data_IF_546231413994
#
_entry.id   IF_546231413994
#
_cell.length_a   1.000
_cell.length_b   1.000
_cell.length_c   1.000
_cell.angle_alpha   90.00
_cell.angle_beta   90.00
_cell.angle_gamma   90.00
#
_symmetry.space_group_name_H-M   'P 1'
#
loop_
_entity.id
_entity.type
_entity.pdbx_description
1 polymer ?
#
# COMPACT_ATOMS: atom_id res chain seq x y z
N UNK A 1 29.35 1.55 -6.53
CA UNK A 1 27.86 1.31 -6.35
C UNK A 1 27.22 -0.04 -5.81
N UNK A 2 28.49 -0.61 -5.71
CA UNK A 2 28.39 -1.95 -4.38
C UNK A 2 28.19 -1.17 -2.85
N UNK A 3 28.59 0.13 -2.68
CA UNK A 3 28.50 0.14 -1.21
C UNK A 3 27.42 0.87 -0.61
N UNK A 4 26.36 1.39 -1.77
CA UNK A 4 24.60 2.11 -1.20
C UNK A 4 23.84 0.82 -1.65
N UNK A 5 24.27 -0.24 -2.24
CA UNK A 5 23.35 -1.30 -2.33
C UNK A 5 23.52 -2.10 -0.87
N UNK A 6 24.82 -2.17 -0.27
CA UNK A 6 24.64 -3.20 1.01
C UNK A 6 24.26 -2.39 1.95
N UNK A 7 24.31 -1.02 1.97
CA UNK A 7 23.94 -0.41 2.69
C UNK A 7 22.43 -0.10 3.19
N UNK A 8 21.93 0.05 1.79
CA UNK A 8 19.99 -0.44 1.63
C UNK A 8 19.87 -1.24 2.58
N UNK A 9 20.77 -2.96 2.29
CA UNK A 9 20.45 -4.07 2.54
C UNK A 9 20.59 -4.09 4.28
N UNK A 10 21.84 -3.71 4.59
CA UNK A 10 21.94 -3.40 6.21
C UNK A 10 20.82 -2.84 6.94
N UNK A 11 20.13 -1.51 6.67
CA UNK A 11 19.04 -1.13 6.96
C UNK A 11 18.00 -1.90 6.74
N UNK A 12 17.52 -2.21 5.65
CA UNK A 12 16.76 -3.14 5.41
C UNK A 12 16.21 -4.55 6.75
N UNK A 13 17.52 -4.91 6.61
CA UNK A 13 17.41 -6.15 7.42
C UNK A 13 17.63 -5.64 8.87
N UNK A 14 18.03 -4.35 9.59
CA UNK A 14 17.73 -3.80 10.26
C UNK A 14 16.49 -3.55 10.85
N UNK A 15 16.12 -3.48 10.05
CA UNK A 15 13.98 -2.85 10.12
C UNK A 15 13.13 -4.24 10.43
N UNK A 16 13.91 -5.18 9.19
CA UNK A 16 12.97 -6.50 9.24
C UNK A 16 13.33 -6.62 10.76
N UNK A 17 14.23 -7.26 11.09
CA UNK A 17 14.25 -7.98 12.20
C UNK A 17 13.31 -6.67 13.40
N UNK A 18 13.02 -5.74 13.57
CA UNK A 18 12.73 -5.05 14.33
C UNK A 18 10.97 -5.08 14.39
N UNK A 19 10.54 -5.85 12.86
CA UNK A 19 9.11 -6.26 12.87
C UNK A 19 9.28 -7.53 13.23
N UNK A 20 10.07 -8.30 12.88
CA UNK A 20 10.02 -9.91 13.23
C UNK A 20 9.78 -9.77 15.04
N UNK A 21 10.85 -8.83 15.60
CA UNK A 21 10.59 -9.09 17.05
C UNK A 21 9.65 -8.34 17.82
N UNK A 22 8.64 -8.00 16.82
CA UNK A 22 7.28 -7.45 17.27
C UNK A 22 6.07 -7.73 17.14
N UNK A 23 6.09 -9.40 16.84
CA UNK A 23 4.53 -9.98 16.82
C UNK A 23 3.58 -9.60 16.91
N UNK A 24 3.69 -8.87 18.19
CA UNK A 24 2.13 -8.15 18.90
C UNK A 24 1.75 -7.04 17.42
N UNK A 25 2.99 -6.54 16.93
CA UNK A 25 2.21 -5.69 16.24
C UNK A 25 1.61 -5.83 14.73
N UNK A 26 2.98 -7.09 14.19
CA UNK A 26 1.95 -7.81 12.83
C UNK A 26 0.86 -8.88 13.22
N UNK A 27 0.12 -8.98 14.24
CA UNK A 27 -0.79 -9.66 14.57
C UNK A 27 -2.08 -8.53 14.60
N UNK A 28 -1.71 -7.17 15.18
CA UNK A 28 -2.60 -6.06 15.17
C UNK A 28 -3.19 -5.57 13.89
N UNK A 29 -1.80 -5.69 12.72
CA UNK A 29 -2.29 -5.08 11.80
C UNK A 29 -2.91 -6.12 10.49
N UNK A 30 -3.10 -7.23 10.99
CA UNK A 30 -4.06 -8.10 10.13
C UNK A 30 -5.06 -8.51 10.82
N UNK A 31 -5.65 -7.77 11.96
CA UNK A 31 -6.80 -7.98 12.71
C UNK A 31 -7.88 -7.08 11.65
N UNK A 32 -7.64 -5.87 11.43
CA UNK A 32 -8.47 -5.44 10.43
C UNK A 32 -8.72 -5.73 9.12
N UNK A 33 -7.73 -6.66 8.26
CA UNK A 33 -8.26 -6.79 6.85
C UNK A 33 -9.09 -8.41 7.08
N UNK A 34 -8.75 -8.94 8.48
CA UNK A 34 -9.35 -10.27 8.99
C UNK A 34 -10.93 -10.29 8.76
N UNK A 35 -11.03 -9.28 9.80
CA UNK A 35 -12.58 -8.31 10.24
C UNK A 35 -13.05 -8.21 8.31
N UNK A 36 -12.63 -7.46 8.01
CA UNK A 36 -12.86 -7.17 6.32
C UNK A 36 -13.39 -8.58 5.88
N UNK A 37 -12.28 -9.28 5.45
CA UNK A 37 -12.60 -10.58 4.87
C UNK A 37 -13.71 -11.62 5.02
N UNK A 38 -13.92 -11.71 6.36
CA UNK A 38 -14.61 -12.87 6.75
C UNK A 38 -16.09 -11.92 7.43
N UNK A 39 -15.95 -10.44 7.91
CA UNK A 39 -16.96 -10.16 7.97
C UNK A 39 -18.42 -10.04 6.98
N UNK A 40 -17.01 -8.79 6.16
CA UNK A 40 -18.03 -8.50 4.72
C UNK A 40 -18.07 -9.39 3.89
N UNK A 41 -17.31 -10.13 4.10
CA UNK A 41 -17.27 -11.84 3.08
C UNK A 41 -18.79 -12.39 3.36
N UNK A 42 -19.08 -12.48 4.45
CA UNK A 42 -20.06 -13.43 4.22
C UNK A 42 -21.72 -12.18 4.50
N UNK A 43 -21.21 -10.95 4.96
CA UNK A 43 -22.21 -10.20 4.84
C UNK A 43 -22.88 -9.75 3.84
N UNK A 44 -22.17 -9.84 2.98
CA UNK A 44 -22.31 -9.43 1.29
C UNK A 44 -22.22 -10.34 0.11
N UNK A 45 -22.65 -11.79 0.92
CA UNK A 45 -22.90 -12.76 0.39
C UNK A 45 -23.35 -12.86 -1.20
N UNK A 46 -24.90 -12.41 -0.64
CA UNK A 46 -25.87 -12.52 -1.54
C UNK A 46 -25.74 -11.26 -2.78
N UNK A 47 -24.60 -9.78 -2.40
CA UNK A 47 -24.56 -8.85 -2.87
C UNK A 47 -24.19 -9.26 -4.80
N UNK A 48 -23.24 -10.71 -4.94
CA UNK A 48 -23.00 -11.25 -6.28
C UNK A 48 -23.63 -10.85 -6.76
N UNK A 49 -25.44 -11.95 -6.54
CA UNK A 49 -26.60 -12.45 -7.52
C UNK A 49 -27.26 -11.19 -7.86
N UNK A 50 -26.82 -9.73 -7.76
CA UNK A 50 -27.11 -8.59 -8.29
C UNK A 50 -26.14 -8.37 -10.05
N UNK A 51 -25.38 -9.27 -9.92
CA UNK A 51 -24.49 -9.10 -11.26
C UNK A 51 -23.11 -8.04 -11.35
N UNK A 52 -22.35 -7.94 -11.96
CA UNK A 52 -21.46 -7.19 -12.11
C UNK A 52 -20.03 -6.70 -11.76
N UNK A 53 -19.74 -7.88 -10.93
CA UNK A 53 -18.82 -8.08 -10.00
C UNK A 53 -18.03 -9.22 -11.25
N UNK A 54 -18.53 -9.88 -11.84
CA UNK A 54 -17.23 -10.64 -12.50
C UNK A 54 -16.57 -11.57 -12.24
N UNK A 55 -17.32 -12.72 -10.66
CA UNK A 55 -16.89 -13.66 -9.63
C UNK A 55 -18.19 -14.58 -9.60
N UNK A 56 -17.85 -15.81 -8.92
CA UNK A 56 -18.66 -16.05 -8.67
C UNK A 56 -19.14 -15.90 -6.85
N UNK A 57 -18.29 -15.96 -6.21
CA UNK A 57 -18.22 -15.73 -4.69
C UNK A 57 -17.93 -14.03 -4.60
N UNK A 58 -18.92 -13.36 -3.70
CA UNK A 58 -18.08 -12.19 -3.13
C UNK A 58 -16.33 -12.04 -2.89
N UNK A 59 -16.13 -12.96 -2.16
CA UNK A 59 -14.97 -12.78 -1.49
C UNK A 59 -13.89 -12.76 -2.58
N UNK A 60 -13.91 -13.40 -3.71
CA UNK A 60 -13.07 -13.20 -4.55
C UNK A 60 -13.11 -11.63 -4.86
N UNK A 61 -13.84 -11.40 -5.33
CA UNK A 61 -13.93 -9.41 -5.89
C UNK A 61 -13.29 -8.76 -4.25
N UNK A 62 -13.93 -9.24 -3.16
CA UNK A 62 -13.61 -8.39 -1.99
C UNK A 62 -11.74 -8.75 -1.33
N UNK A 63 -11.17 -9.88 -1.84
CA UNK A 63 -10.09 -10.10 -1.67
C UNK A 63 -8.86 -9.31 -2.26
N UNK A 64 -8.68 -8.82 -3.47
CA UNK A 64 -7.96 -8.02 -4.32
C UNK A 64 -8.31 -6.38 -3.50
N UNK A 65 -9.52 -6.39 -3.07
CA UNK A 65 -9.85 -5.14 -2.53
C UNK A 65 -9.33 -4.62 -1.18
N UNK A 66 -9.53 -5.27 -0.03
CA UNK A 66 -8.95 -5.59 1.24
C UNK A 66 -7.37 -5.57 0.91
N UNK A 67 -6.82 -6.30 0.30
CA UNK A 67 -5.03 -6.58 -0.34
C UNK A 67 -4.62 -4.98 -0.69
N UNK A 68 -5.35 -4.68 -1.47
CA UNK A 68 -4.93 -3.39 -2.03
C UNK A 68 -5.16 -1.66 -0.63
N UNK A 69 -6.19 -1.77 -0.18
CA UNK A 69 -6.46 -1.41 1.16
C UNK A 69 -5.76 -1.53 1.99
N UNK A 70 -5.26 -2.53 2.89
CA UNK A 70 -4.35 -2.90 3.28
C UNK A 70 -3.34 -2.19 3.48
N UNK A 71 -2.79 -2.19 2.11
CA UNK A 71 -1.42 -1.53 1.79
C UNK A 71 -1.45 -0.09 1.85
N UNK A 72 -2.75 0.50 1.55
CA UNK A 72 -2.88 1.93 1.60
C UNK A 72 -2.50 1.98 2.89
N UNK A 73 -3.60 1.69 3.99
CA UNK A 73 -3.70 2.04 5.01
C UNK A 73 -2.12 2.05 5.93
N UNK A 74 -1.46 0.92 5.91
CA UNK A 74 -0.24 0.39 6.52
C UNK A 74 0.73 1.47 6.07
N UNK A 75 0.86 2.03 4.95
CA UNK A 75 1.97 2.83 4.53
C UNK A 75 1.71 4.18 4.79
N UNK A 76 0.28 4.87 4.76
CA UNK A 76 -0.05 5.69 4.83
C UNK A 76 0.38 6.53 6.59
N UNK A 77 0.83 5.81 7.33
CA UNK A 77 1.11 6.00 8.48
C UNK A 77 3.21 5.90 8.84
N UNK A 78 3.86 5.67 7.70
CA UNK A 78 5.19 5.78 7.75
C UNK A 78 5.72 6.96 8.23
N UNK A 79 4.98 7.84 7.98
CA UNK A 79 5.53 9.37 8.32
C UNK A 79 5.35 9.74 9.74
N UNK A 80 4.68 9.05 10.35
CA UNK A 80 4.32 8.54 11.85
C UNK A 80 6.01 8.22 12.38
N UNK A 81 6.50 7.39 11.84
CA UNK A 81 7.88 6.37 12.14
C UNK A 81 8.77 7.65 11.77
N UNK A 82 8.82 8.67 10.54
CA UNK A 82 10.06 9.08 10.06
C UNK A 82 9.73 11.02 10.95
N UNK A 83 8.77 11.06 11.80
CA UNK A 83 8.76 11.79 12.75
C UNK A 83 9.31 11.43 14.14
N UNK A 84 9.23 10.25 14.61
CA UNK A 84 9.75 9.69 15.58
C UNK A 84 11.46 9.78 15.63
N UNK A 85 11.96 9.60 14.44
CA UNK A 85 13.24 9.57 14.07
C UNK A 85 14.01 10.75 14.25
N UNK A 86 13.13 11.54 13.72
CA UNK A 86 13.09 13.60 13.80
C UNK A 86 13.67 13.52 15.31
N UNK A 87 12.27 13.38 16.44
CA UNK A 87 12.32 13.45 18.18
C UNK A 87 13.34 13.21 18.44
N UNK A 88 13.62 11.78 18.08
CA UNK A 88 14.26 11.39 18.92
C UNK A 88 16.19 11.54 18.86
N UNK A 89 16.20 12.38 17.36
CA UNK A 89 17.42 12.77 16.98
C UNK A 89 18.44 11.61 16.20
N UNK A 90 17.56 10.49 16.31
CA UNK A 90 18.06 9.23 15.27
C UNK A 90 18.48 9.80 14.27
N UNK A 91 17.54 10.93 13.33
CA UNK A 91 18.15 11.16 11.92
C UNK A 91 19.09 12.07 12.38
N UNK A 92 19.15 12.98 12.71
CA UNK A 92 20.26 13.97 12.99
C UNK A 92 21.70 12.87 13.46
N UNK A 93 21.89 11.77 14.07
CA UNK A 93 23.15 10.69 14.10
C UNK A 93 23.15 10.00 12.61
N UNK A 94 22.28 10.00 12.16
CA UNK A 94 22.36 9.06 10.69
C UNK A 94 23.28 10.17 9.94
N UNK A 95 22.90 11.69 9.82
CA UNK A 95 23.83 12.66 8.91
C UNK A 95 25.19 12.84 9.44
N UNK A 96 25.27 12.67 10.52
CA UNK A 96 27.29 12.71 10.89
C UNK A 96 27.56 11.65 10.32
N UNK A 97 27.50 10.35 10.04
CA UNK A 97 27.77 8.99 9.04
C UNK A 97 27.75 9.25 7.63
N UNK A 98 28.78 8.59 7.33
CA UNK A 98 29.65 8.45 6.13
C UNK A 98 28.35 7.62 5.12
N UNK A 99 26.89 7.58 5.55
CA UNK A 99 25.87 6.73 5.05
C UNK A 99 25.06 7.74 3.99
N UNK A 100 24.90 7.02 2.95
CA UNK A 100 24.47 7.86 1.73
C UNK A 100 22.57 8.39 2.27
N UNK A 101 22.54 9.64 1.62
CA UNK A 101 21.00 10.27 2.11
C UNK A 101 19.98 8.95 1.40
N UNK A 102 20.23 8.66 0.31
CA UNK A 102 19.47 7.81 -0.82
C UNK A 102 19.28 6.39 -0.01
N UNK A 103 20.51 6.09 1.02
CA UNK A 103 20.13 4.49 1.49
C UNK A 103 19.62 4.45 2.16
N UNK A 104 19.49 5.99 3.13
CA UNK A 104 18.71 5.97 4.38
C UNK A 104 17.01 5.79 4.14
N UNK A 105 16.23 6.49 2.81
CA UNK A 105 15.24 6.94 2.29
C UNK A 105 14.92 5.12 1.70
N UNK A 106 15.66 4.63 0.55
CA UNK A 106 15.80 3.98 -0.19
C UNK A 106 15.37 2.78 1.21
N UNK A 107 15.89 2.23 1.94
CA UNK A 107 15.88 1.25 3.51
C UNK A 107 14.53 1.13 3.62
N UNK A 108 13.88 2.19 3.75
CA UNK A 108 12.72 2.56 4.20
C UNK A 108 11.59 2.15 3.27
N UNK A 109 11.81 3.02 2.12
CA UNK A 109 10.71 2.41 0.70
C UNK A 109 10.80 0.67 0.60
N UNK A 110 12.35 0.29 0.70
CA UNK A 110 12.30 -1.45 0.42
C UNK A 110 11.54 -2.18 1.53
N UNK A 111 11.87 -1.69 2.51
CA UNK A 111 11.47 -2.30 3.93
C UNK A 111 9.42 -2.01 3.78
N UNK A 112 9.53 -1.04 3.56
CA UNK A 112 7.99 -0.98 3.86
C UNK A 112 6.86 -1.88 2.33
N UNK A 113 8.11 -1.84 1.23
CA UNK A 113 7.75 -2.55 0.02
C UNK A 113 7.61 -4.18 0.56
N UNK A 114 8.47 -5.09 1.19
CA UNK A 114 8.92 -5.99 1.84
C UNK A 114 7.56 -6.30 2.69
N UNK A 115 7.00 -5.16 3.60
CA UNK A 115 6.14 -5.47 4.66
C UNK A 115 4.58 -5.73 4.02
N UNK A 116 4.40 -4.80 3.38
CA UNK A 116 3.37 -4.73 2.13
C UNK A 116 3.52 -5.92 1.58
N UNK A 117 3.91 -7.04 0.92
CA UNK A 117 4.34 -7.81 0.00
C UNK A 117 3.56 -9.16 0.94
N UNK A 118 4.69 -9.13 2.03
CA UNK A 118 4.17 -9.93 3.03
C UNK A 118 2.46 -10.01 3.87
N UNK A 119 2.18 -9.01 4.15
CA UNK A 119 0.78 -8.50 4.36
C UNK A 119 -0.42 -8.94 3.05
N UNK A 120 0.19 -8.78 2.55
CA UNK A 120 -0.70 -9.13 0.86
C UNK A 120 -0.68 -10.76 0.93
N UNK A 121 0.26 -11.38 1.46
CA UNK A 121 0.54 -12.73 0.78
C UNK A 121 -0.57 -13.53 1.74
N UNK A 122 0.04 -13.35 2.77
CA UNK A 122 -0.94 -13.67 4.58
C UNK A 122 -2.66 -13.10 3.63
N UNK A 123 -2.99 -11.82 3.42
CA UNK A 123 -4.57 -11.74 3.19
C UNK A 123 -5.00 -12.65 1.92
N UNK A 124 -4.19 -12.82 1.34
CA UNK A 124 -4.39 -14.17 -0.09
C UNK A 124 -4.51 -15.14 0.48
N UNK A 125 -3.79 -15.78 0.87
CA UNK A 125 -3.51 -17.26 1.50
C UNK A 125 -5.27 -17.00 2.69
N UNK A 126 -5.43 -16.28 3.03
CA UNK A 126 -6.51 -16.07 4.27
C UNK A 126 -8.12 -15.97 3.20
N UNK A 127 -7.85 -15.65 2.13
CA UNK A 127 -8.66 -15.42 1.44
C UNK A 127 -9.12 -16.80 0.86
N UNK A 128 -7.95 -17.55 0.48
CA UNK A 128 -7.79 -19.19 -0.10
C UNK A 128 -8.36 -19.87 1.07
N UNK A 129 -8.04 -19.68 2.09
CA UNK A 129 -8.61 -20.36 3.34
C UNK A 129 -10.36 -20.07 3.39
N UNK A 130 -10.64 -18.86 3.27
CA UNK A 130 -11.94 -18.43 3.55
C UNK A 130 -12.75 -19.11 2.04
N UNK A 131 -12.25 -19.84 1.18
CA UNK A 131 -13.03 -20.42 0.13
C UNK A 131 -13.11 -19.50 -1.25
N UNK A 132 -11.92 -18.36 -1.02
CA UNK A 132 -11.99 -17.47 -2.42
C UNK A 132 -11.10 -18.59 -3.27
N UNK A 133 -11.44 -18.20 -4.95
CA UNK A 133 -10.50 -18.50 -6.08
C UNK A 133 -10.43 -17.56 -6.73
N UNK A 134 -8.92 -17.75 -7.37
CA UNK A 134 -8.24 -16.91 -8.10
C UNK A 134 -7.56 -17.76 -9.48
N UNK A 135 -8.50 -17.71 -10.51
CA UNK A 135 -8.13 -18.29 -11.57
C UNK A 135 -6.95 -17.76 -12.66
N UNK A 136 -6.74 -16.42 -12.24
CA UNK A 136 -5.68 -15.86 -12.63
C UNK A 136 -4.04 -16.71 -12.07
N UNK A 137 -4.49 -17.63 -11.22
CA UNK A 137 -3.14 -18.12 -10.73
C UNK A 137 -2.41 -17.11 -9.81
N UNK A 138 -0.55 -17.92 -9.81
CA UNK A 138 0.27 -17.40 -8.92
C UNK A 138 0.91 -15.89 -9.40
N UNK A 139 0.64 -16.16 -10.85
CA UNK A 139 1.36 -15.01 -11.81
C UNK A 139 -0.41 -13.78 -11.58
N UNK A 140 -1.85 -13.81 -11.18
CA UNK A 140 -2.20 -12.51 -10.63
C UNK A 140 -2.40 -12.06 -9.42
N UNK A 141 -2.09 -13.31 -8.49
CA UNK A 141 -1.26 -12.79 -6.96
C UNK A 141 -0.18 -11.86 -7.02
N UNK A 142 1.29 -12.30 -8.21
CA UNK A 142 1.88 -11.82 -7.71
C UNK A 142 2.11 -10.62 -8.58
N UNK A 143 1.12 -9.93 -9.65
CA UNK A 143 0.29 -8.70 -10.39
C UNK A 143 0.07 -7.47 -9.13
N UNK A 144 -1.07 -8.47 -8.53
CA UNK A 144 -1.77 -7.67 -7.27
C UNK A 144 -0.75 -7.63 -6.11
N UNK A 145 0.36 -8.39 -5.84
CA UNK A 145 1.06 -7.76 -4.77
C UNK A 145 2.17 -6.47 -5.28
N UNK A 146 2.66 -6.80 -6.46
CA UNK A 146 3.47 -5.58 -7.12
C UNK A 146 2.58 -4.42 -6.84
N UNK A 147 1.23 -4.42 -7.39
CA UNK A 147 0.54 -3.22 -7.92
C UNK A 147 -0.01 -2.79 -6.07
N UNK A 148 -0.22 -3.32 -4.97
CA UNK A 148 0.42 -3.04 -3.65
C UNK A 148 1.32 -2.30 -2.92
N UNK A 149 2.13 -3.13 -3.52
CA UNK A 149 3.76 -2.59 -3.03
C UNK A 149 3.92 -0.84 -3.78
N UNK A 150 3.54 -0.71 -5.10
CA UNK A 150 3.68 0.25 -5.55
C UNK A 150 3.15 1.20 -4.96
N UNK A 151 1.61 1.16 -4.73
CA UNK A 151 0.66 1.73 -4.17
C UNK A 151 1.21 2.18 -2.70
N UNK A 152 1.35 1.20 -1.97
CA UNK A 152 1.91 0.97 -0.56
C UNK A 152 2.75 2.39 -0.52
N UNK A 153 3.71 1.97 -2.14
CA UNK A 153 5.43 3.31 -1.74
C UNK A 153 4.81 4.65 -2.13
N UNK A 154 3.60 5.29 -2.88
CA UNK A 154 3.67 6.14 -3.38
C UNK A 154 2.90 6.43 -1.74
N UNK A 155 1.87 6.27 -0.95
CA UNK A 155 1.40 6.62 0.08
C UNK A 155 2.70 7.20 1.06
N UNK A 156 3.10 5.98 1.39
CA UNK A 156 4.50 5.73 2.01
C UNK A 156 5.12 7.16 2.06
N UNK A 157 5.72 6.92 0.41
CA UNK A 157 6.38 8.52 0.47
C UNK A 157 6.25 9.76 0.53
N UNK A 158 4.83 9.86 0.43
CA UNK A 158 4.21 11.20 0.65
C UNK A 158 4.01 11.38 2.33
N UNK A 159 3.42 10.25 3.00
CA UNK A 159 3.77 10.34 4.20
C UNK A 159 4.87 10.76 5.08
N UNK A 160 5.66 9.95 4.24
CA UNK A 160 7.63 10.55 5.26
C UNK A 160 7.67 12.02 4.67
N UNK A 161 7.53 12.84 3.57
CA UNK A 161 7.44 14.04 3.42
C UNK A 161 6.71 14.82 4.21
N UNK A 162 5.33 14.37 4.28
CA UNK A 162 4.45 15.14 5.10
C UNK A 162 5.36 15.12 6.63
N UNK A 163 5.35 14.15 7.57
CA UNK A 163 6.27 14.04 8.35
C UNK A 163 7.27 15.28 8.43
N UNK A 164 8.29 14.65 7.21
CA UNK A 164 9.45 16.25 7.82
C UNK A 164 8.57 17.12 7.30
N UNK A 165 7.71 17.87 7.03
CA UNK A 165 7.40 19.30 6.66
C UNK A 165 6.38 19.63 7.55
N UNK A 166 5.58 18.78 8.45
CA UNK A 166 4.96 19.26 9.04
C UNK A 166 5.46 18.91 10.40
N UNK A 167 6.35 18.26 10.79
CA UNK A 167 6.73 17.70 12.24
C UNK A 167 5.43 17.60 13.43
N UNK A 168 4.22 17.68 13.14
CA UNK A 168 3.09 17.62 14.24
C UNK A 168 2.54 16.37 13.91
N UNK A 169 2.44 15.34 14.97
CA UNK A 169 1.59 13.89 15.02
C UNK A 169 0.30 14.26 14.57
N UNK A 170 -0.41 15.29 15.51
CA UNK A 170 -1.82 15.85 15.13
C UNK A 170 -2.63 16.09 13.82
N UNK A 171 -1.57 16.72 13.21
CA UNK A 171 -1.68 17.11 11.80
C UNK A 171 -1.32 15.94 10.72
N UNK A 172 -0.29 15.21 11.33
CA UNK A 172 -0.06 13.97 10.12
C UNK A 172 -1.34 12.94 10.58
N UNK A 173 -1.78 12.84 11.47
CA UNK A 173 -3.18 11.51 11.89
C UNK A 173 -4.55 12.52 11.36
N UNK A 174 -4.51 14.08 11.19
CA UNK A 174 -5.46 14.32 10.56
C UNK A 174 -5.62 14.43 9.06
N UNK A 175 -4.72 14.67 8.55
CA UNK A 175 -4.22 14.15 6.74
C UNK A 175 -4.89 13.05 6.35
N UNK A 176 -4.26 11.91 7.39
CA UNK A 176 -4.44 10.73 7.07
C UNK A 176 -5.31 10.30 6.77
N UNK A 177 -6.01 10.49 8.09
CA UNK A 177 -7.77 10.05 8.25
C UNK A 177 -8.55 10.94 7.13
N UNK A 178 -8.45 12.43 7.18
CA UNK A 178 -9.07 12.63 6.04
C UNK A 178 -9.30 12.08 4.58
N UNK A 179 -7.42 11.84 3.96
CA UNK A 179 -7.35 11.67 2.44
C UNK A 179 -7.91 9.80 2.71
N UNK A 180 -7.60 8.63 3.67
CA UNK A 180 -7.97 7.44 3.85
C UNK A 180 -9.43 7.22 3.42
N UNK A 181 -10.63 8.00 4.25
CA UNK A 181 -11.59 7.61 3.86
C UNK A 181 -12.20 8.00 2.36
N UNK A 182 -12.06 9.04 2.13
CA UNK A 182 -12.03 9.30 0.47
C UNK A 182 -11.86 8.60 -0.18
N UNK A 183 -10.34 8.37 -0.03
CA UNK A 183 -9.42 6.96 -1.19
C UNK A 183 -10.44 5.64 -1.36
N UNK A 184 -10.70 5.27 0.05
CA UNK A 184 -11.31 4.34 0.07
C UNK A 184 -12.81 4.04 -0.55
N UNK A 185 -13.28 5.04 -0.14
CA UNK A 185 -14.78 4.86 -0.17
C UNK A 185 -15.58 5.35 -2.08
N UNK A 186 -14.41 5.98 -2.40
CA UNK A 186 -14.35 6.93 -3.84
C UNK A 186 -13.82 5.53 -4.87
N UNK A 187 -13.37 4.50 -4.37
CA UNK A 187 -13.16 3.55 -5.48
C UNK A 187 -13.91 2.04 -5.68
N UNK A 188 -13.24 1.27 -6.60
CA UNK A 188 -14.12 -0.33 -6.46
C UNK A 188 -14.21 -1.03 -5.43
N UNK A 189 -13.57 -0.87 -4.04
CA UNK A 189 -13.02 -1.84 -3.02
C UNK A 189 -14.27 -2.51 -2.59
N UNK A 190 -15.51 -2.35 -2.93
CA UNK A 190 -16.70 -2.76 -1.96
C UNK A 190 -17.84 -3.23 -3.20
N UNK A 191 -17.62 -1.75 -4.44
CA UNK A 191 -18.54 -1.90 -4.46
C UNK A 191 -18.51 -1.83 -6.44
N UNK A 192 -19.01 -3.14 -7.21
CA UNK A 192 -18.89 -2.85 -8.65
C UNK A 192 -19.07 -1.64 -9.35
N UNK A 193 -18.09 -1.18 -10.59
CA UNK A 193 -18.13 0.03 -11.59
C UNK A 193 -18.86 0.23 -11.98
N UNK A 194 -19.70 -0.92 -12.04
CA UNK A 194 -21.12 -1.14 -12.90
C UNK A 194 -22.35 -0.31 -12.17
N UNK A 195 -22.17 -0.66 -10.56
CA UNK A 195 -23.10 -0.39 -9.69
C UNK A 195 -22.87 1.37 -9.23
N UNK A 196 -22.06 1.99 -9.28
CA UNK A 196 -21.71 3.34 -9.01
C UNK A 196 -22.37 4.23 -9.98
N UNK A 197 -22.67 5.31 -9.03
CA UNK A 197 -23.08 6.78 -9.72
C UNK A 197 -22.31 7.28 -10.43
N UNK A 198 -22.59 7.92 -11.50
CA UNK A 198 -21.65 7.98 -12.55
C UNK A 198 -20.62 8.81 -12.38
N UNK A 199 -20.76 10.01 -11.46
CA UNK A 199 -19.94 11.13 -10.52
C UNK A 199 -18.77 10.31 -9.49
N UNK A 200 -19.27 9.60 -8.96
CA UNK A 200 -18.24 7.93 -8.12
C UNK A 200 -17.52 7.49 -9.07
N UNK A 201 -17.95 6.70 -10.03
CA UNK A 201 -17.19 6.08 -11.13
C UNK A 201 -16.35 7.35 -11.51
N UNK A 202 -16.82 8.26 -11.97
CA UNK A 202 -15.43 9.39 -12.76
C UNK A 202 -14.25 9.63 -11.66
N UNK A 203 -14.66 10.22 -10.35
CA UNK A 203 -13.42 10.03 -9.40
C UNK A 203 -12.90 8.91 -9.12
N UNK A 204 -13.51 7.74 -9.10
CA UNK A 204 -12.50 6.23 -9.22
C UNK A 204 -11.69 6.46 -10.06
N UNK A 205 -12.09 6.69 -10.95
CA UNK A 205 -10.65 6.69 -12.20
C UNK A 205 -9.44 7.41 -12.68
N UNK A 206 -9.25 8.56 -11.06
CA UNK A 206 -8.31 9.20 -10.90
C UNK A 206 -7.87 8.54 -9.37
N UNK A 207 -8.16 7.56 -9.22
CA UNK A 207 -8.12 7.43 -7.56
C UNK A 207 -6.75 6.12 -7.80
N UNK A 208 -5.55 6.16 -7.30
CA UNK A 208 -4.47 5.49 -7.36
C UNK A 208 -5.04 3.78 -7.02
N UNK A 209 -5.75 3.97 -5.66
CA UNK A 209 -6.26 3.32 -4.96
C UNK A 209 -7.06 1.82 -5.77
N UNK A 210 -7.60 2.66 -6.77
CA UNK A 210 -8.76 2.25 -8.08
C UNK A 210 -8.11 1.78 -8.68
N UNK A 211 -6.76 2.35 -9.16
CA UNK A 211 -5.96 1.34 -10.17
C UNK A 211 -5.20 0.26 -9.86
N UNK A 212 -4.48 0.15 -8.74
CA UNK A 212 -4.01 -1.05 -8.27
C UNK A 212 -5.40 -2.30 -7.81
N UNK A 213 -6.58 -1.84 -7.35
CA UNK A 213 -7.54 -3.13 -7.60
C UNK A 213 -7.79 -3.66 -8.57
N UNK A 214 -8.21 -2.74 -9.66
CA UNK A 214 -8.31 -2.73 -11.47
C UNK A 214 -7.58 -3.32 -11.44
N UNK A 215 -6.52 -3.54 -11.84
CA UNK A 215 -4.85 -3.83 -12.36
C UNK A 215 -4.87 -5.57 -11.33
N UNK A 216 -5.20 -5.53 -10.40
CA UNK A 216 -5.13 -6.74 -9.28
C UNK A 216 -6.22 -7.71 -9.68
N UNK A 217 -7.54 -6.99 -9.88
CA UNK A 217 -8.68 -8.10 -10.08
C UNK A 217 -8.65 -8.16 -11.40
N UNK A 218 -8.19 -7.59 -12.30
CA UNK A 218 -7.93 -8.25 -14.02
C UNK A 218 -6.88 -8.86 -14.28
N UNK A 219 -5.93 -8.76 -13.23
CA UNK A 219 -4.81 -9.72 -13.37
C UNK A 219 -5.26 -11.22 -12.96
N UNK A 220 -5.89 -11.37 -11.57
CA UNK A 220 -6.62 -12.54 -10.85
C UNK A 220 -7.78 -13.15 -11.88
N UNK A 221 -8.09 -12.66 -12.52
CA UNK A 221 -9.79 -13.10 -12.99
C UNK A 221 -9.22 -14.48 -14.70
N UNK A 222 -9.88 -14.55 -14.97
CA UNK A 222 -9.54 -16.01 -16.09
C UNK A 222 -8.99 -15.63 -17.57
N UNK A 223 -9.50 -14.25 -17.46
CA UNK A 223 -9.18 -13.28 -18.46
C UNK A 223 -8.70 -12.18 -18.70
N UNK A 224 -7.83 -12.32 -18.51
CA UNK A 224 -6.87 -11.21 -17.67
C UNK A 224 -6.63 -10.18 -19.12
N UNK A 225 -7.49 -8.98 -18.90
CA UNK A 225 -7.38 -7.43 -20.00
C UNK A 225 -6.05 -7.06 -19.74
N UNK A 226 -5.09 -7.53 -19.84
CA UNK A 226 -3.34 -7.52 -20.15
C UNK A 226 -3.11 -5.62 -20.59
N UNK A 227 -4.27 -5.35 -21.52
CA UNK A 227 -3.87 -3.72 -21.88
C UNK A 227 -4.69 -2.56 -20.32
N UNK A 228 -5.14 -3.19 -19.97
CA UNK A 228 -5.77 -2.47 -18.39
C UNK A 228 -4.76 -2.97 -17.48
N UNK A 229 -4.32 -4.43 -17.63
CA UNK A 229 -3.03 -4.61 -15.88
C UNK A 229 -1.79 -3.58 -16.08
N UNK A 230 -1.47 -3.68 -17.83
CA UNK A 230 -0.15 -2.68 -17.90
C UNK A 230 -0.02 -1.02 -17.88
N UNK A 231 -1.26 -1.06 -18.22
CA UNK A 231 -2.21 0.68 -18.22
C UNK A 231 -1.82 0.82 -16.73
N UNK A 232 -2.61 0.69 -15.69
CA UNK A 232 -2.76 1.32 -14.36
C UNK A 232 -1.42 0.58 -13.40
N UNK A 233 -0.82 -0.32 -14.04
CA UNK A 233 0.46 -0.86 -12.88
C UNK A 233 1.49 0.41 -13.72
N UNK A 234 1.54 0.55 -14.98
CA UNK A 234 1.87 1.83 -15.37
C UNK A 234 2.03 3.07 -14.92
N UNK A 235 1.11 3.65 -14.75
CA UNK A 235 0.51 5.06 -14.34
C UNK A 235 0.89 4.62 -12.65
N UNK A 236 0.48 3.69 -11.72
CA UNK A 236 1.07 3.67 -10.66
C UNK A 236 2.78 3.63 -10.18
N UNK A 237 3.23 2.99 -11.45
CA UNK A 237 5.11 2.90 -11.19
C UNK A 237 5.15 4.30 -11.89
N UNK A 238 4.77 5.24 -12.64
CA UNK A 238 4.89 6.37 -12.93
C UNK A 238 4.80 7.57 -11.78
N UNK A 239 3.77 7.28 -10.94
CA UNK A 239 3.08 7.75 -9.28
C UNK A 239 4.18 7.62 -8.51
N UNK A 240 4.29 6.50 -8.38
CA UNK A 240 5.43 5.93 -7.40
C UNK A 240 6.95 6.65 -7.22
N UNK A 241 7.19 6.46 -8.67
CA UNK A 241 8.63 7.11 -8.76
C UNK A 241 8.69 9.05 -8.57
N UNK A 242 7.49 9.52 -8.95
CA UNK A 242 7.27 11.25 -8.88
C UNK A 242 6.81 11.14 -7.23
N UNK A 243 6.30 10.34 -6.48
CA UNK A 243 6.17 10.73 -5.55
C UNK A 243 7.20 10.43 -4.61
N UNK A 244 8.42 9.13 -4.99
CA UNK A 244 9.49 8.67 -4.34
C UNK A 244 10.50 10.08 -4.61
N UNK A 245 10.62 10.65 -5.71
CA UNK A 245 11.67 11.96 -6.17
C UNK A 245 11.11 12.77 -5.03
N UNK A 246 9.79 12.83 -4.56
CA UNK A 246 9.07 14.59 -3.90
C UNK A 246 9.69 14.07 -2.92
N UNK A 247 9.70 12.83 -1.98
CA UNK A 247 10.12 12.53 -0.81
C UNK A 247 11.31 13.06 -0.69
N UNK A 248 12.49 12.32 -1.55
CA UNK A 248 14.01 12.77 -1.72
C UNK A 248 14.00 14.05 -1.35
N UNK A 249 13.42 14.84 -2.30
CA UNK A 249 13.62 16.48 -2.52
C UNK A 249 13.04 16.98 -1.48
N UNK A 250 12.08 17.04 -0.60
CA UNK A 250 11.62 17.33 0.74
C UNK A 250 12.84 17.21 1.93
N UNK A 251 13.17 15.87 1.60
CA UNK A 251 14.76 15.50 2.63
C UNK A 251 15.57 16.28 2.80
N UNK A 252 15.83 16.16 1.18
CA UNK A 252 17.30 17.49 0.58
C UNK A 252 16.74 18.92 1.28
N UNK A 253 15.40 19.65 1.41
CA UNK A 253 15.32 21.01 1.55
C UNK A 253 15.09 20.69 3.46
N UNK A 254 14.66 20.04 4.28
CA UNK A 254 14.91 19.98 5.66
C UNK A 254 16.22 19.70 5.97
N UNK A 255 17.38 19.36 5.07
CA UNK A 255 18.31 19.42 5.69
C UNK A 255 19.30 20.82 5.58
N UNK A 256 18.30 21.63 4.60
CA UNK A 256 19.16 22.68 5.23
C UNK A 256 18.53 24.08 6.03
N UNK A 257 17.21 23.48 6.72
CA UNK A 257 17.31 23.88 7.58
C UNK A 257 17.11 24.13 9.18
N UNK A 258 17.93 23.05 9.63
CA UNK A 258 18.92 22.27 10.65
C UNK A 258 20.00 22.50 10.15
#
# INVERSE_FOLDING_TARGET
MSTAVSQTWYMTQRQLTVFARQPAYAIITLIQPVIWLFLFGNLFKKVVELGGFGTTSYLDYLVPGVVVMSALSSNMWAGMGTLDEIQRGTLNRFLTTPVSRAALMNGNVVNNGLITALQSVIIVLLGLLGGADYPGGIGGIAILIVASVLLGTIFGALSNALGMLVRERESIIGINTFLLLPLTFLSSAFMAPSQMPGWMRHIADFNPLNWAMVAGRSAMSAHPDWGVVLGRSGALLALAVAAVWLSIRTFRSYQRSV
#
